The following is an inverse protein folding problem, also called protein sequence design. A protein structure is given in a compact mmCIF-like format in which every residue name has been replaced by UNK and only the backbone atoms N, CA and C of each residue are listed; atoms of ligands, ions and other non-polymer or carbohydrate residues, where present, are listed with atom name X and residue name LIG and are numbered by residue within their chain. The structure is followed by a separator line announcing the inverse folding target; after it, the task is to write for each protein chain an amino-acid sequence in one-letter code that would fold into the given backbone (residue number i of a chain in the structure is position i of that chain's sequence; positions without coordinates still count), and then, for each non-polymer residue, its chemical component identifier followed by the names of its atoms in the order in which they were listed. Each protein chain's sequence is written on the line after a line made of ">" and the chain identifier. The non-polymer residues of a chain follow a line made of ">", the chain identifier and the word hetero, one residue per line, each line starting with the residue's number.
data_IF_699938085686
#
_entry.id   IF_699938085686
#
_cell.length_a   1.000
_cell.length_b   1.000
_cell.length_c   1.000
_cell.angle_alpha   90.00
_cell.angle_beta   90.00
_cell.angle_gamma   90.00
#
_symmetry.space_group_name_H-M   'P 1'
#
loop_
_entity.id
_entity.type
_entity.pdbx_description
1 polymer ?
#
# COMPACT_ATOMS: atom_id res chain seq x y z
N UNK A 1 21.14 -19.21 -0.32
CA UNK A 1 19.62 -19.76 -0.54
C UNK A 1 19.38 -20.63 -1.33
N UNK A 2 18.36 -20.97 -1.54
CA UNK A 2 17.97 -22.12 -2.38
C UNK A 2 17.74 -21.95 -3.86
N UNK A 3 17.19 -22.87 -5.01
CA UNK A 3 17.21 -22.13 -6.04
C UNK A 3 15.95 -21.56 -6.03
N UNK A 4 14.55 -22.12 -5.13
CA UNK A 4 13.41 -21.29 -5.12
C UNK A 4 13.30 -19.98 -4.87
N UNK A 5 14.51 -19.90 -3.65
CA UNK A 5 14.08 -18.37 -3.23
C UNK A 5 14.94 -17.80 -4.16
N UNK A 6 15.62 -17.48 -5.08
CA UNK A 6 16.78 -17.13 -6.52
C UNK A 6 15.66 -16.81 -7.57
N UNK A 7 14.81 -18.06 -7.54
CA UNK A 7 13.57 -17.59 -8.75
C UNK A 7 12.90 -16.95 -8.25
N UNK A 8 12.41 -16.64 -6.66
CA UNK A 8 11.52 -15.80 -6.49
C UNK A 8 12.44 -14.15 -6.40
N UNK A 9 13.47 -14.00 -5.98
CA UNK A 9 13.83 -12.52 -6.16
C UNK A 9 14.34 -12.65 -7.59
N UNK A 10 14.59 -13.11 -8.61
CA UNK A 10 14.37 -12.91 -10.21
C UNK A 10 13.37 -13.30 -10.75
N UNK A 11 12.21 -13.38 -9.96
CA UNK A 11 10.49 -13.43 -10.79
C UNK A 11 10.78 -14.53 -11.80
N UNK A 12 11.29 -15.64 -11.56
CA UNK A 12 11.62 -16.42 -12.95
C UNK A 12 11.17 -18.17 -12.21
N UNK A 13 11.39 -19.03 -13.25
CA UNK A 13 11.44 -20.52 -12.93
C UNK A 13 12.60 -20.56 -12.05
N UNK A 14 12.41 -21.29 -11.36
CA UNK A 14 13.78 -22.37 -10.74
C UNK A 14 14.49 -23.41 -11.61
N UNK A 15 14.04 -24.02 -12.56
CA UNK A 15 14.91 -24.48 -13.77
C UNK A 15 15.58 -23.77 -14.43
N UNK A 16 14.69 -22.42 -15.11
CA UNK A 16 15.85 -20.94 -15.47
C UNK A 16 16.82 -20.85 -14.84
N UNK A 17 16.82 -20.50 -13.09
CA UNK A 17 18.00 -20.44 -12.52
C UNK A 17 18.92 -21.47 -12.68
N UNK A 18 18.76 -22.83 -12.45
CA UNK A 18 19.65 -23.76 -12.23
C UNK A 18 20.12 -23.75 -13.83
N UNK A 19 19.60 -23.95 -14.73
CA UNK A 19 20.12 -23.85 -15.92
C UNK A 19 21.39 -22.17 -16.33
N UNK A 20 20.95 -20.92 -15.89
CA UNK A 20 21.62 -20.26 -15.51
C UNK A 20 22.92 -20.62 -14.86
N UNK A 21 23.04 -20.95 -13.72
CA UNK A 21 24.20 -21.38 -12.83
C UNK A 21 24.97 -22.49 -13.57
N UNK A 22 24.46 -23.06 -14.31
CA UNK A 22 25.29 -23.94 -15.00
C UNK A 22 26.19 -23.44 -16.21
N UNK A 23 25.41 -22.79 -17.42
CA UNK A 23 25.68 -21.74 -18.34
C UNK A 23 27.06 -20.66 -17.90
N UNK A 24 26.74 -20.38 -17.03
CA UNK A 24 28.42 -19.60 -16.57
C UNK A 24 29.62 -20.38 -16.18
N UNK A 25 29.07 -21.31 -15.90
CA UNK A 25 30.59 -22.58 -15.01
C UNK A 25 30.95 -22.23 -14.30
N UNK A 26 29.91 -21.64 -13.21
CA UNK A 26 30.43 -21.11 -11.47
C UNK A 26 30.64 -22.85 -11.00
N UNK A 27 31.88 -22.97 -11.30
CA UNK A 27 32.86 -24.02 -10.73
C UNK A 27 32.65 -24.18 -9.39
N UNK A 28 31.87 -23.49 -8.29
CA UNK A 28 32.04 -23.90 -6.98
C UNK A 28 30.58 -24.10 -6.90
N UNK A 29 29.84 -24.44 -7.10
CA UNK A 29 28.67 -25.61 -6.83
C UNK A 29 29.15 -26.51 -7.08
N UNK A 30 29.32 -27.63 -5.65
CA UNK A 30 29.14 -28.78 -5.96
C UNK A 30 27.65 -29.38 -5.90
N UNK A 31 27.37 -30.45 -6.86
CA UNK A 31 25.91 -30.59 -7.00
C UNK A 31 25.16 -31.12 -5.66
N UNK A 32 25.73 -31.59 -4.50
CA UNK A 32 25.01 -30.92 -3.30
C UNK A 32 25.19 -30.04 -2.33
N UNK A 33 25.55 -29.07 -2.93
CA UNK A 33 25.21 -27.82 -1.84
C UNK A 33 24.17 -27.06 -2.37
N UNK A 34 22.82 -27.18 -1.77
CA UNK A 34 21.40 -26.75 -1.95
C UNK A 34 21.64 -24.70 -1.79
N UNK A 35 22.68 -23.98 -1.56
CA UNK A 35 22.97 -22.83 -0.77
C UNK A 35 23.56 -22.11 -1.85
N UNK A 36 23.15 -21.11 -2.67
CA UNK A 36 23.78 -20.10 -3.40
C UNK A 36 24.36 -18.94 -2.35
N UNK A 37 25.71 -18.61 -2.57
CA UNK A 37 26.00 -17.32 -2.08
C UNK A 37 25.95 -16.06 -2.61
N UNK A 38 25.60 -15.28 -1.72
CA UNK A 38 24.84 -13.65 -2.19
C UNK A 38 25.88 -13.12 -3.49
N UNK A 39 27.10 -13.17 -3.59
CA UNK A 39 27.87 -12.88 -4.67
C UNK A 39 27.60 -13.38 -5.85
N UNK A 40 27.13 -14.72 -6.09
CA UNK A 40 26.66 -15.05 -7.24
C UNK A 40 25.18 -14.51 -7.61
N UNK A 41 24.44 -14.63 -6.80
CA UNK A 41 23.40 -13.54 -7.20
C UNK A 41 23.78 -12.16 -7.71
N UNK A 42 24.51 -11.64 -7.04
CA UNK A 42 24.82 -10.13 -7.51
C UNK A 42 25.43 -10.45 -8.84
N UNK A 43 26.05 -11.46 -9.15
CA UNK A 43 27.07 -11.67 -10.54
C UNK A 43 25.64 -11.93 -11.48
N UNK A 44 24.86 -12.70 -11.10
CA UNK A 44 23.82 -12.84 -12.38
C UNK A 44 22.90 -11.78 -12.74
N UNK A 45 22.60 -10.94 -11.54
CA UNK A 45 21.54 -9.94 -11.68
C UNK A 45 22.37 -8.79 -12.39
N UNK A 46 23.60 -8.78 -12.36
CA UNK A 46 24.79 -7.86 -13.78
C UNK A 46 24.77 -8.23 -14.70
N UNK A 47 24.80 -9.69 -15.14
CA UNK A 47 25.04 -9.75 -16.64
C UNK A 47 23.55 -10.40 -17.11
N UNK A 48 22.39 -10.23 -16.25
CA UNK A 48 21.11 -9.75 -16.87
C UNK A 48 20.95 -8.62 -17.27
N UNK A 49 21.78 -7.48 -16.88
CA UNK A 49 21.43 -6.14 -16.93
C UNK A 49 22.65 -5.78 -18.13
N UNK A 50 22.83 -6.57 -18.24
CA UNK A 50 24.67 -6.29 -19.75
C UNK A 50 23.88 -6.40 -21.09
N UNK A 51 24.78 -6.12 -22.17
CA UNK A 51 24.41 -5.80 -23.01
C UNK A 51 23.91 -7.03 -23.47
N UNK A 52 23.02 -7.16 -25.00
CA UNK A 52 22.30 -7.51 -25.71
C UNK A 52 23.07 -8.77 -26.13
N UNK A 53 24.12 -8.33 -26.56
CA UNK A 53 25.32 -9.63 -26.99
C UNK A 53 25.03 -10.20 -25.90
N UNK A 54 25.86 -10.06 -24.85
CA UNK A 54 25.90 -10.78 -23.46
C UNK A 54 25.14 -11.80 -23.20
N UNK A 55 23.90 -10.87 -22.93
CA UNK A 55 22.13 -12.02 -23.29
C UNK A 55 21.95 -13.12 -24.12
N UNK A 56 22.33 -12.90 -25.44
CA UNK A 56 21.89 -13.65 -26.18
C UNK A 56 23.31 -14.87 -26.06
N UNK A 57 24.13 -14.45 -25.74
CA UNK A 57 25.13 -15.82 -25.80
C UNK A 57 25.09 -16.43 -24.47
N UNK A 58 24.14 -15.88 -23.08
CA UNK A 58 24.03 -16.43 -22.30
C UNK A 58 22.97 -17.64 -22.25
N UNK A 59 21.70 -16.68 -23.06
CA UNK A 59 20.33 -17.56 -23.99
C UNK A 59 20.84 -18.92 -24.11
N UNK A 60 21.86 -18.44 -25.31
CA UNK A 60 22.39 -19.45 -26.42
C UNK A 60 23.31 -20.93 -25.38
N UNK A 61 24.29 -20.37 -24.30
CA UNK A 61 24.49 -21.36 -23.22
C UNK A 61 23.88 -21.85 -22.30
N UNK A 62 22.75 -21.66 -21.85
CA UNK A 62 21.39 -22.43 -21.28
C UNK A 62 20.61 -23.66 -22.21
N UNK A 63 21.06 -22.83 -23.50
CA UNK A 63 20.01 -24.08 -24.31
C UNK A 63 21.10 -25.15 -24.44
N UNK A 64 22.09 -24.75 -24.72
CA UNK A 64 23.47 -25.86 -25.17
C UNK A 64 23.70 -26.58 -23.51
N UNK A 65 22.78 -27.42 -23.61
CA UNK A 65 23.00 -28.48 -22.61
C UNK A 65 24.53 -29.24 -22.60
N UNK A 66 25.02 -29.64 -23.10
CA UNK A 66 26.18 -30.68 -23.74
C UNK A 66 27.59 -29.64 -23.25
N UNK A 67 27.27 -28.30 -23.73
CA UNK A 67 28.57 -27.76 -23.89
C UNK A 67 29.26 -28.23 -24.75
N UNK A 68 28.55 -28.82 -26.37
CA UNK A 68 29.14 -29.23 -27.80
C UNK A 68 29.66 -27.94 -28.50
N UNK A 69 29.00 -26.57 -28.13
CA UNK A 69 28.71 -25.26 -28.92
C UNK A 69 27.97 -25.18 -30.07
N UNK A 70 27.41 -26.18 -29.97
CA UNK A 70 25.81 -26.37 -30.80
C UNK A 70 24.22 -26.47 -29.99
N UNK A 71 23.30 -25.78 -30.75
CA UNK A 71 21.63 -25.94 -29.96
C UNK A 71 21.54 -26.87 -31.06
N UNK A 72 21.31 -28.63 -30.37
CA UNK A 72 20.04 -29.51 -31.20
C UNK A 72 18.39 -29.05 -30.96
N UNK A 73 17.59 -29.64 -31.80
CA UNK A 73 16.26 -29.20 -31.94
C UNK A 73 16.12 -29.84 -30.74
N UNK A 74 16.88 -31.36 -30.45
CA UNK A 74 16.35 -31.79 -29.17
C UNK A 74 16.57 -30.90 -27.36
N UNK A 75 17.21 -30.33 -27.67
CA UNK A 75 17.91 -29.43 -26.29
C UNK A 75 16.96 -27.99 -26.19
N UNK A 76 16.78 -27.65 -27.90
CA UNK A 76 15.88 -26.54 -27.85
C UNK A 76 14.26 -27.06 -27.64
N UNK A 77 13.91 -28.50 -27.90
CA UNK A 77 12.87 -28.77 -27.19
C UNK A 77 12.83 -29.52 -25.96
N UNK A 78 13.41 -29.32 -25.40
CA UNK A 78 13.83 -29.77 -24.12
C UNK A 78 13.25 -28.66 -23.05
N UNK A 79 14.08 -27.76 -23.19
CA UNK A 79 14.56 -26.20 -22.77
C UNK A 79 12.76 -25.44 -22.65
N UNK A 80 11.87 -25.41 -24.26
CA UNK A 80 10.91 -25.01 -23.67
C UNK A 80 9.70 -25.79 -23.25
N UNK A 81 9.79 -26.86 -23.39
CA UNK A 81 9.03 -28.15 -22.79
C UNK A 81 8.97 -28.00 -21.28
N UNK A 82 10.07 -28.01 -21.02
CA UNK A 82 10.50 -27.62 -19.25
C UNK A 82 10.18 -26.47 -19.03
N UNK A 83 9.77 -25.37 -19.39
CA UNK A 83 9.48 -23.69 -19.59
C UNK A 83 7.72 -23.72 -19.36
N UNK A 84 7.34 -24.67 -20.39
CA UNK A 84 5.92 -24.81 -20.45
C UNK A 84 5.30 -25.31 -19.97
N UNK A 85 5.54 -26.69 -19.56
CA UNK A 85 5.09 -27.73 -18.34
C UNK A 85 4.53 -26.88 -16.96
N UNK A 86 5.87 -25.85 -16.59
CA UNK A 86 5.37 -25.09 -15.56
C UNK A 86 4.34 -24.27 -15.23
N UNK A 87 3.82 -23.73 -16.31
CA UNK A 87 2.87 -22.91 -16.37
C UNK A 87 1.31 -23.88 -16.28
N UNK A 88 0.75 -23.42 -15.34
CA UNK A 88 -0.26 -24.04 -14.95
C UNK A 88 -1.02 -24.52 -15.73
N UNK A 89 -1.68 -23.26 -16.92
CA UNK A 89 -2.88 -22.66 -17.95
C UNK A 89 -2.53 -23.37 -19.27
N UNK A 90 -1.66 -24.21 -19.47
CA UNK A 90 -0.57 -24.64 -20.66
C UNK A 90 -1.59 -26.36 -20.75
N UNK A 91 -2.49 -26.84 -21.31
CA UNK A 91 -2.43 -28.25 -21.49
C UNK A 91 -0.81 -29.03 -21.52
N UNK A 92 -0.89 -29.70 -21.14
CA UNK A 92 0.22 -30.43 -21.16
C UNK A 92 0.74 -31.29 -23.03
N UNK A 93 -0.84 -31.89 -23.33
CA UNK A 93 -1.03 -32.64 -24.43
C UNK A 93 -0.97 -31.37 -25.85
N UNK A 94 -0.93 -30.05 -25.44
CA UNK A 94 -0.74 -28.98 -26.38
C UNK A 94 1.17 -28.62 -26.60
N UNK A 95 1.60 -29.10 -25.53
CA UNK A 95 2.94 -28.83 -25.72
C UNK A 95 3.94 -28.88 -26.89
N UNK A 96 4.00 -30.14 -27.57
CA UNK A 96 4.61 -30.83 -28.68
C UNK A 96 4.40 -29.85 -29.51
N UNK A 97 3.14 -29.86 -29.72
CA UNK A 97 2.13 -28.72 -31.26
C UNK A 97 2.85 -27.62 -31.26
N UNK A 98 3.17 -26.93 -29.88
CA UNK A 98 3.28 -25.15 -30.36
C UNK A 98 4.64 -25.15 -30.54
N UNK A 99 5.80 -26.28 -29.97
CA UNK A 99 6.96 -26.48 -29.70
C UNK A 99 7.21 -26.91 -31.39
N UNK A 100 6.87 -27.76 -32.37
CA UNK A 100 6.94 -27.96 -33.27
C UNK A 100 6.58 -26.62 -34.17
N UNK A 101 5.59 -25.74 -34.08
CA UNK A 101 5.42 -24.65 -34.48
C UNK A 101 6.51 -23.77 -34.72
N UNK A 102 7.21 -23.27 -33.20
CA UNK A 102 8.01 -22.79 -33.23
C UNK A 102 9.52 -22.89 -33.45
N UNK A 103 9.81 -24.12 -33.70
CA UNK A 103 10.70 -24.87 -34.64
C UNK A 103 10.33 -24.64 -35.96
N UNK A 104 9.36 -24.52 -36.61
CA UNK A 104 8.66 -24.86 -38.19
C UNK A 104 9.14 -23.40 -38.52
N UNK A 105 8.76 -22.02 -37.60
CA UNK A 105 8.74 -20.43 -37.64
C UNK A 105 10.62 -20.28 -37.95
N UNK A 106 11.23 -20.32 -37.23
CA UNK A 106 12.69 -20.11 -36.99
C UNK A 106 13.77 -20.89 -38.36
N UNK A 107 12.52 -22.14 -39.13
CA UNK A 107 13.45 -23.18 -39.85
C UNK A 107 14.30 -24.17 -39.57
N UNK A 108 13.69 -23.94 -38.21
CA UNK A 108 15.03 -25.07 -37.06
C UNK A 108 14.43 -26.92 -37.70
N UNK A 109 13.75 -27.10 -38.20
CA UNK A 109 13.22 -28.29 -38.69
C UNK A 109 14.02 -28.85 -39.87
N UNK A 110 14.72 -27.91 -40.31
CA UNK A 110 15.37 -28.54 -41.58
C UNK A 110 17.06 -28.56 -41.23
N UNK A 111 17.70 -28.20 -40.59
CA UNK A 111 19.02 -28.34 -39.70
C UNK A 111 18.90 -28.61 -38.82
N UNK A 112 20.18 -29.82 -38.96
CA UNK A 112 20.00 -30.46 -37.49
C UNK A 112 20.57 -29.85 -36.13
N UNK A 113 21.69 -29.10 -36.26
CA UNK A 113 22.41 -27.98 -35.13
C UNK A 113 22.54 -26.30 -35.77
N UNK A 114 22.56 -25.32 -34.52
CA UNK A 114 22.70 -24.45 -34.48
C UNK A 114 23.82 -23.37 -33.97
N UNK A 115 24.47 -23.02 -34.82
CA UNK A 115 25.70 -22.24 -33.86
C UNK A 115 25.10 -21.17 -33.21
N UNK A 116 26.51 -20.58 -32.18
CA UNK A 116 26.30 -19.16 -32.12
C UNK A 116 25.71 -17.54 -33.31
N UNK A 117 26.54 -17.87 -33.93
CA UNK A 117 26.75 -16.90 -34.99
C UNK A 117 25.17 -17.29 -35.85
N UNK A 118 24.46 -18.11 -36.22
CA UNK A 118 23.54 -18.05 -36.55
C UNK A 118 21.94 -18.00 -35.74
N UNK A 119 22.34 -18.34 -34.39
CA UNK A 119 21.76 -18.34 -33.29
C UNK A 119 21.27 -16.62 -32.28
N UNK A 120 22.54 -15.83 -33.17
CA UNK A 120 22.75 -14.61 -32.55
C UNK A 120 22.17 -14.03 -33.99
N UNK A 121 22.09 -14.17 -35.33
CA UNK A 121 21.38 -13.40 -36.30
C UNK A 121 19.77 -13.74 -36.51
N UNK A 122 19.25 -14.74 -35.86
CA UNK A 122 17.91 -14.94 -35.75
C UNK A 122 17.28 -14.54 -34.47
N UNK A 123 17.76 -14.01 -33.19
CA UNK A 123 17.78 -13.63 -32.32
C UNK A 123 17.33 -11.95 -32.69
N UNK A 124 18.47 -11.30 -33.38
CA UNK A 124 18.47 -9.99 -33.54
C UNK A 124 17.97 -9.39 -35.11
N UNK A 125 17.32 -10.51 -35.70
CA UNK A 125 16.53 -10.28 -36.89
C UNK A 125 14.50 -10.23 -36.44
N UNK A 126 14.34 -10.96 -35.13
CA UNK A 126 13.09 -11.26 -34.41
C UNK A 126 12.86 -10.74 -33.37
N UNK A 127 12.42 -9.41 -33.86
CA UNK A 127 11.34 -8.05 -32.83
C UNK A 127 10.91 -9.02 -30.97
N UNK A 128 10.24 -9.92 -31.55
CA UNK A 128 9.71 -10.74 -30.16
C UNK A 128 10.72 -11.40 -29.38
N UNK A 129 11.65 -11.97 -30.05
CA UNK A 129 12.84 -13.01 -29.54
C UNK A 129 13.60 -11.62 -28.24
N UNK A 130 14.20 -10.71 -29.40
CA UNK A 130 14.48 -9.31 -29.08
C UNK A 130 13.92 -8.80 -27.86
N UNK A 131 12.48 -8.72 -27.43
CA UNK A 131 12.04 -8.09 -26.18
C UNK A 131 11.14 -9.17 -25.39
N UNK A 132 11.74 -10.57 -25.52
CA UNK A 132 11.22 -11.58 -24.35
C UNK A 132 13.17 -11.11 -23.54
N UNK A 133 14.36 -11.03 -24.51
CA UNK A 133 15.07 -10.92 -23.68
C UNK A 133 15.73 -9.48 -23.40
N UNK A 134 14.47 -8.77 -23.56
CA UNK A 134 14.50 -7.23 -22.74
C UNK A 134 13.86 -7.52 -21.63
N UNK A 135 12.63 -8.34 -21.61
CA UNK A 135 12.17 -8.54 -20.23
C UNK A 135 12.94 -9.18 -18.92
N UNK A 136 14.10 -9.26 -19.38
CA UNK A 136 15.07 -10.05 -18.24
C UNK A 136 15.77 -8.60 -17.53
N UNK A 137 15.43 -7.46 -18.69
CA UNK A 137 16.09 -6.13 -17.93
C UNK A 137 15.76 -5.20 -16.51
N UNK A 138 14.35 -5.86 -16.22
CA UNK A 138 12.84 -5.34 -15.42
C UNK A 138 13.55 -5.67 -13.98
N UNK A 139 14.56 -6.03 -13.62
CA UNK A 139 15.15 -6.27 -12.17
C UNK A 139 15.10 -5.23 -11.12
N UNK A 140 14.56 -5.17 -9.98
CA UNK A 140 14.66 -3.91 -9.42
C UNK A 140 16.06 -3.42 -8.97
N UNK A 141 16.82 -2.45 -9.29
CA UNK A 141 17.96 -1.90 -8.45
C UNK A 141 18.36 -1.95 -7.16
N UNK A 142 16.75 -2.33 -6.06
CA UNK A 142 17.02 -2.75 -4.61
C UNK A 142 18.20 -3.30 -4.82
N UNK A 143 17.92 -4.59 -5.23
CA UNK A 143 18.67 -5.98 -4.67
C UNK A 143 20.03 -5.95 -4.53
N UNK A 144 20.61 -4.69 -5.25
CA UNK A 144 21.65 -4.65 -5.27
C UNK A 144 22.26 -3.74 -3.93
N UNK A 145 21.54 -3.35 -3.04
CA UNK A 145 21.52 -3.78 -1.36
C UNK A 145 21.71 -4.92 -0.34
N UNK A 146 21.78 -5.88 -0.80
CA UNK A 146 22.34 -7.03 -0.05
C UNK A 146 23.73 -6.81 0.31
N UNK A 147 23.84 -5.60 0.93
CA UNK A 147 25.18 -5.80 1.94
C UNK A 147 25.40 -7.04 2.46
N UNK A 148 27.26 -7.63 2.64
CA UNK A 148 27.42 -8.57 2.82
C UNK A 148 27.10 -8.10 4.60
N UNK A 149 26.93 -9.71 5.12
CA UNK A 149 27.59 -9.37 6.22
C UNK A 149 28.04 -8.83 7.21
N UNK A 150 28.07 -7.97 8.38
CA UNK A 150 28.81 -6.99 8.61
C UNK A 150 30.38 -8.36 9.44
N UNK A 151 31.49 -8.74 8.43
CA UNK A 151 32.78 -8.80 8.42
C UNK A 151 32.87 -7.55 9.60
N UNK A 152 33.63 -8.07 11.25
CA UNK A 152 33.29 -7.39 11.72
C UNK A 152 34.75 -6.02 11.76
N UNK A 153 34.60 -5.17 10.62
CA UNK A 153 35.69 -4.07 10.53
C UNK A 153 35.35 -2.80 11.35
N UNK A 154 36.54 -2.57 12.19
CA UNK A 154 37.15 -1.55 13.33
C UNK A 154 36.63 0.10 13.01
N UNK A 155 35.64 0.29 13.95
CA UNK A 155 35.56 1.76 14.06
C UNK A 155 36.29 3.22 13.62
N UNK A 156 37.50 3.03 13.64
CA UNK A 156 38.46 3.46 13.48
C UNK A 156 38.95 4.21 12.48
N UNK A 157 38.33 3.39 11.58
CA UNK A 157 38.15 4.19 10.03
C UNK A 157 37.30 5.35 9.91
N UNK A 158 36.56 5.41 10.18
CA UNK A 158 35.13 6.15 9.78
C UNK A 158 35.64 8.01 10.11
N UNK A 159 36.88 7.84 11.14
CA UNK A 159 37.41 9.43 11.60
C UNK A 159 38.36 10.16 10.67
N UNK A 160 38.81 9.12 9.45
CA UNK A 160 39.88 9.80 9.02
C UNK A 160 40.43 9.75 7.62
N UNK A 161 39.16 9.72 6.97
CA UNK A 161 39.18 9.80 5.18
C UNK A 161 37.62 10.70 4.36
N UNK A 162 38.02 11.80 4.46
CA UNK A 162 37.50 12.22 2.84
C UNK A 162 35.80 12.66 3.14
N UNK A 163 35.66 14.13 4.25
CA UNK A 163 34.93 15.05 3.61
C UNK A 163 35.46 15.86 2.81
N UNK A 164 34.19 16.44 2.00
CA UNK A 164 34.79 17.29 0.61
C UNK A 164 34.85 16.48 -0.62
N UNK A 165 33.61 16.03 -1.11
CA UNK A 165 32.60 16.61 -2.37
C UNK A 165 31.67 15.66 -2.67
N UNK A 166 30.18 15.89 -1.55
CA UNK A 166 28.61 15.14 -1.78
C UNK A 166 27.98 15.94 -1.21
N UNK A 167 27.52 17.59 -1.33
CA UNK A 167 26.21 17.68 -0.45
C UNK A 167 25.57 18.65 -1.22
N UNK A 168 26.36 18.81 -2.70
CA UNK A 168 25.33 19.50 -3.92
C UNK A 168 24.09 18.50 -4.34
N UNK A 169 23.95 17.15 -4.46
CA UNK A 169 23.59 16.38 -5.54
C UNK A 169 22.49 15.86 -4.74
N UNK A 170 22.32 15.68 -3.46
CA UNK A 170 21.21 15.15 -2.99
C UNK A 170 19.68 16.02 -2.26
N UNK A 171 20.41 17.31 -2.50
CA UNK A 171 18.71 18.06 -2.96
C UNK A 171 18.06 17.68 -4.17
N UNK A 172 18.80 18.20 -5.43
CA UNK A 172 18.35 18.03 -6.45
C UNK A 172 17.64 16.23 -6.91
N UNK A 173 18.35 15.19 -6.33
CA UNK A 173 17.74 14.07 -6.62
C UNK A 173 16.61 14.28 -5.49
N UNK A 174 16.66 14.48 -4.50
CA UNK A 174 15.38 14.46 -3.59
C UNK A 174 14.18 15.48 -3.89
N UNK A 175 14.63 16.26 -4.44
CA UNK A 175 13.54 17.58 -5.13
C UNK A 175 12.86 16.92 -6.32
N UNK A 176 14.13 16.22 -7.06
CA UNK A 176 13.23 15.52 -8.29
C UNK A 176 12.32 13.80 -8.05
N UNK A 177 13.00 13.19 -7.04
CA UNK A 177 12.23 12.45 -6.42
C UNK A 177 11.00 12.54 -5.73
N UNK A 178 10.82 13.72 -5.61
CA UNK A 178 9.83 14.32 -4.86
C UNK A 178 8.87 14.53 -5.79
N UNK A 179 9.32 15.62 -6.87
CA UNK A 179 8.22 16.61 -7.83
C UNK A 179 7.78 14.64 -8.57
N UNK A 180 8.74 13.52 -9.16
CA UNK A 180 8.16 12.62 -10.01
C UNK A 180 6.77 12.22 -8.99
N UNK A 181 7.10 11.88 -7.74
CA UNK A 181 6.21 11.18 -6.61
C UNK A 181 5.13 12.28 -6.69
N UNK A 182 5.32 13.14 -6.87
CA UNK A 182 3.66 14.59 -6.30
C UNK A 182 3.12 14.42 -8.15
N UNK A 183 3.63 14.30 -8.72
CA UNK A 183 3.01 13.72 -10.31
C UNK A 183 2.39 12.94 -10.59
N UNK A 184 3.15 11.70 -9.78
CA UNK A 184 2.38 9.94 -9.85
C UNK A 184 1.46 10.21 -8.58
N UNK A 185 0.73 11.27 -8.26
CA UNK A 185 -0.51 11.47 -6.92
C UNK A 185 -0.61 12.70 -7.05
N UNK A 186 -1.23 13.34 -8.48
CA UNK A 186 -1.84 14.33 -8.56
C UNK A 186 -3.17 14.51 -7.60
N UNK A 187 -3.81 13.57 -8.10
CA UNK A 187 -5.31 13.12 -7.39
C UNK A 187 -5.55 13.43 -6.03
N UNK A 188 -4.17 12.24 -5.25
CA UNK A 188 -3.84 12.22 -3.89
C UNK A 188 -3.92 13.99 -3.20
N UNK A 189 -3.05 14.34 -3.97
CA UNK A 189 -2.64 15.65 -3.12
C UNK A 189 -2.94 17.08 -3.28
N UNK A 190 -3.73 17.23 -4.36
CA UNK A 190 -5.33 18.14 -4.60
C UNK A 190 -6.25 17.34 -3.84
N UNK A 191 -7.20 16.71 -3.28
CA UNK A 191 -7.55 15.93 -2.10
C UNK A 191 -7.44 16.24 -0.82
N UNK A 192 -5.97 16.08 -0.39
CA UNK A 192 -5.31 16.78 0.72
C UNK A 192 -5.06 18.11 0.79
N UNK A 193 -4.94 18.55 0.02
CA UNK A 193 -5.09 20.13 -0.21
C UNK A 193 -6.22 21.16 -0.10
N UNK A 194 -7.38 20.28 -0.61
CA UNK A 194 -8.41 20.89 -0.54
C UNK A 194 -9.00 20.69 0.73
N UNK A 195 -8.75 19.29 1.67
CA UNK A 195 -9.02 19.24 2.94
C UNK A 195 -8.71 20.29 3.53
N UNK A 196 -7.28 20.65 3.39
CA UNK A 196 -6.58 21.43 4.39
C UNK A 196 -6.94 23.06 4.15
N UNK A 197 -7.50 23.03 3.27
CA UNK A 197 -8.36 24.72 2.64
C UNK A 197 -9.26 24.53 3.06
N UNK A 198 -10.77 23.48 3.36
CA UNK A 198 -11.52 23.86 4.05
C UNK A 198 -11.51 24.02 5.21
N UNK A 199 -10.49 23.18 6.21
CA UNK A 199 -10.29 23.24 7.68
C UNK A 199 -9.94 24.73 8.25
N UNK A 200 -8.45 25.27 7.07
CA UNK A 200 -8.85 26.52 7.36
C UNK A 200 -9.14 27.37 7.27
N UNK A 201 -10.49 27.21 6.24
CA UNK A 201 -11.51 28.10 5.87
C UNK A 201 -12.33 28.33 6.96
N UNK A 202 -13.10 26.91 7.81
CA UNK A 202 -13.17 26.95 8.94
C UNK A 202 -12.51 27.36 10.78
N UNK A 203 -11.55 27.18 10.56
CA UNK A 203 -11.08 27.76 11.66
C UNK A 203 -10.63 29.47 11.42
N UNK A 204 -10.46 30.00 10.04
CA UNK A 204 -10.62 30.90 10.33
C UNK A 204 -11.99 31.90 10.11
N UNK A 205 -13.00 31.80 9.89
CA UNK A 205 -14.51 31.89 10.52
C UNK A 205 -14.47 31.98 12.07
N UNK A 206 -14.29 30.79 12.50
CA UNK A 206 -14.66 30.89 13.77
C UNK A 206 -13.47 31.86 14.36
N UNK A 207 -12.81 31.86 14.21
CA UNK A 207 -11.23 33.09 14.63
C UNK A 207 -11.86 34.71 14.28
N UNK A 208 -12.36 35.24 13.48
CA UNK A 208 -12.85 35.95 12.59
C UNK A 208 -13.88 36.69 13.63
N UNK A 209 -15.28 35.74 13.34
CA UNK A 209 -16.10 35.69 14.65
C UNK A 209 -16.13 35.74 16.21
N UNK A 210 -15.02 34.94 16.91
CA UNK A 210 -15.37 34.80 17.92
C UNK A 210 -14.32 36.13 18.38
N UNK A 211 -13.12 36.50 18.25
CA UNK A 211 -12.44 37.59 18.62
C UNK A 211 -12.79 39.27 18.06
N UNK A 212 -13.63 39.32 17.04
CA UNK A 212 -14.16 40.37 16.19
C UNK A 212 -15.31 40.41 16.86
N UNK A 213 -16.33 39.76 16.37
CA UNK A 213 -17.62 39.86 17.07
C UNK A 213 -17.92 39.61 18.02
N UNK A 214 -17.58 38.47 19.31
CA UNK A 214 -17.79 38.03 20.43
C UNK A 214 -16.90 38.95 21.31
N UNK A 215 -16.25 39.09 21.15
CA UNK A 215 -14.43 39.72 21.89
C UNK A 215 -14.38 38.57 22.95
N UNK A 216 -14.21 37.38 22.90
CA UNK A 216 -14.42 36.22 23.44
C UNK A 216 -12.90 36.02 23.83
N UNK A 217 -12.64 35.03 24.86
CA UNK A 217 -11.25 35.00 25.32
C UNK A 217 -10.69 33.46 24.84
N UNK A 218 -9.04 33.62 24.57
CA UNK A 218 -8.48 32.62 23.85
C UNK A 218 -9.05 31.58 24.13
N UNK A 219 -9.66 31.27 25.12
CA UNK A 219 -9.57 29.55 25.26
C UNK A 219 -11.06 29.20 24.87
N UNK A 220 -12.19 30.07 24.98
CA UNK A 220 -12.97 29.94 24.11
C UNK A 220 -13.24 30.11 22.43
N UNK A 221 -12.33 30.71 21.99
CA UNK A 221 -12.31 30.35 20.12
C UNK A 221 -11.34 29.46 20.15
N UNK A 222 -10.47 28.82 21.15
CA UNK A 222 -9.90 27.71 20.86
C UNK A 222 -10.37 26.45 20.84
N UNK A 223 -11.54 26.41 21.93
CA UNK A 223 -12.79 25.21 22.08
C UNK A 223 -13.54 26.08 20.97
N UNK A 224 -13.95 26.90 20.43
CA UNK A 224 -14.84 26.57 19.14
C UNK A 224 -14.17 26.33 17.92
N UNK A 225 -12.76 26.64 17.62
CA UNK A 225 -12.20 26.05 16.32
C UNK A 225 -11.95 24.67 16.75
N UNK A 226 -12.14 24.29 17.71
CA UNK A 226 -11.97 22.62 18.16
C UNK A 226 -13.52 22.09 17.43
N UNK A 227 -14.41 22.66 18.61
CA UNK A 227 -15.56 22.17 17.98
C UNK A 227 -16.12 22.25 16.40
N UNK A 228 -16.28 23.66 15.72
CA UNK A 228 -16.30 23.27 14.48
C UNK A 228 -15.31 22.43 13.52
N UNK A 229 -14.16 22.18 13.75
CA UNK A 229 -13.31 21.28 13.24
C UNK A 229 -14.33 20.08 13.68
N UNK A 230 -14.18 19.73 14.54
CA UNK A 230 -14.77 18.03 14.83
C UNK A 230 -16.27 17.46 14.39
N UNK A 231 -16.91 18.91 13.95
CA UNK A 231 -18.63 18.53 13.43
C UNK A 231 -17.91 18.27 12.23
N UNK A 232 -17.05 19.05 11.33
CA UNK A 232 -16.62 18.79 10.10
C UNK A 232 -16.12 16.93 9.61
N UNK A 233 -14.57 16.72 10.77
CA UNK A 233 -14.79 15.27 10.43
C UNK A 233 -15.27 14.44 10.68
N UNK A 234 -15.72 14.62 11.79
CA UNK A 234 -17.21 13.68 12.64
C UNK A 234 -18.41 13.07 11.24
N UNK A 235 -18.59 14.22 10.57
CA UNK A 235 -19.57 14.11 9.60
C UNK A 235 -18.78 13.46 8.71
N UNK A 236 -17.23 13.77 8.17
CA UNK A 236 -16.62 13.20 6.96
C UNK A 236 -15.96 11.64 7.52
N UNK A 237 -15.95 11.55 8.28
CA UNK A 237 -15.56 10.37 8.61
C UNK A 237 -16.73 8.98 8.30
N UNK A 238 -18.09 9.75 8.22
CA UNK A 238 -19.31 8.75 7.86
C UNK A 238 -19.25 8.59 6.52
N UNK A 239 -19.12 9.74 5.92
CA UNK A 239 -18.46 9.54 3.97
C UNK A 239 -17.81 8.54 3.89
N UNK A 240 -16.50 8.97 3.92
CA UNK A 240 -15.64 7.54 3.52
C UNK A 240 -16.02 6.44 3.92
N UNK A 241 -16.94 5.99 4.65
CA UNK A 241 -17.13 4.81 4.54
C UNK A 241 -18.51 4.18 4.15
N UNK A 242 -18.65 5.44 3.42
CA UNK A 242 -19.90 4.53 2.83
C UNK A 242 -19.27 3.76 1.40
N UNK A 243 -19.09 2.20 1.49
CA UNK A 243 -18.17 1.64 0.55
C UNK A 243 -19.17 1.57 -0.51
N UNK A 244 -20.16 1.50 -0.74
CA UNK A 244 -21.23 1.28 -1.63
C UNK A 244 -21.00 2.86 -2.77
N UNK A 245 -21.44 3.77 -2.02
CA UNK A 245 -21.71 5.07 -2.43
C UNK A 245 -20.02 5.56 -3.36
N UNK A 246 -19.43 4.71 -2.34
CA UNK A 246 -17.66 5.18 -3.02
C UNK A 246 -17.80 4.22 -4.08
N UNK A 247 -18.44 2.87 -4.43
CA UNK A 247 -17.92 2.26 -5.45
C UNK A 247 -18.44 2.58 -6.58
N UNK A 248 -20.22 3.50 -6.42
CA UNK A 248 -21.15 3.84 -7.80
C UNK A 248 -20.05 5.04 -7.96
N UNK A 249 -19.41 5.95 -7.19
CA UNK A 249 -18.30 7.30 -7.83
C UNK A 249 -17.64 6.87 -8.22
N UNK A 250 -16.60 5.02 -7.95
CA UNK A 250 -15.58 4.96 -8.99
C UNK A 250 -15.77 4.41 -10.19
N UNK A 251 -17.18 4.01 -10.16
CA UNK A 251 -17.39 3.83 -12.21
C UNK A 251 -17.95 5.59 -12.72
N UNK A 252 -17.78 6.44 -12.19
CA UNK A 252 -17.84 7.86 -12.61
C UNK A 252 -16.65 8.45 -12.96
N UNK A 253 -16.41 9.79 -14.07
CA UNK A 253 -15.01 10.15 -14.08
C UNK A 253 -14.94 11.22 -13.36
N UNK A 254 -15.61 10.98 -11.76
CA UNK A 254 -15.18 11.74 -10.80
C UNK A 254 -13.91 10.73 -10.08
N UNK A 255 -13.38 9.62 -10.39
CA UNK A 255 -12.39 8.45 -9.82
C UNK A 255 -11.03 9.23 -10.32
N UNK A 256 -11.08 10.62 -11.22
CA UNK A 256 -9.69 11.18 -12.01
C UNK A 256 -9.64 12.31 -11.23
N UNK A 257 -10.56 12.77 -10.51
CA UNK A 257 -9.51 13.84 -9.46
C UNK A 257 -10.34 13.44 -8.04
N UNK A 258 -10.44 12.50 -7.59
CA UNK A 258 -10.61 11.94 -6.19
C UNK A 258 -9.76 10.68 -5.84
N UNK A 259 -9.23 10.70 -5.05
CA UNK A 259 -8.51 9.34 -4.50
C UNK A 259 -9.43 8.20 -3.84
N UNK A 260 -10.55 7.91 -4.48
CA UNK A 260 -11.63 6.75 -3.75
C UNK A 260 -11.09 5.95 -3.46
N UNK A 261 -10.06 5.23 -4.17
CA UNK A 261 -9.36 3.72 -3.46
C UNK A 261 -8.84 3.88 -2.11
N UNK A 262 -8.21 4.99 -1.74
CA UNK A 262 -7.51 5.56 -0.62
C UNK A 262 -8.64 5.83 1.05
N UNK A 263 -10.00 5.58 0.71
CA UNK A 263 -10.87 5.75 1.29
C UNK A 263 -11.14 5.26 2.79
N UNK A 264 -10.32 4.35 3.09
CA UNK A 264 -10.04 3.46 4.39
C UNK A 264 -8.81 4.03 4.76
N UNK A 265 -7.50 4.54 4.12
CA UNK A 265 -6.21 5.11 4.83
C UNK A 265 -7.03 6.57 5.08
N UNK A 266 -7.80 7.24 4.40
CA UNK A 266 -8.09 8.79 4.97
C UNK A 266 -9.34 8.32 5.95
N UNK A 267 -10.41 7.30 6.31
CA UNK A 267 -10.39 7.17 7.80
C UNK A 267 -9.81 7.27 8.75
N UNK A 268 -8.69 6.18 8.32
CA UNK A 268 -8.02 5.89 9.45
C UNK A 268 -6.95 7.61 10.31
N UNK A 269 -6.76 8.35 8.63
CA UNK A 269 -6.40 9.60 9.33
C UNK A 269 -7.46 10.53 9.88
N UNK A 270 -8.72 10.36 9.55
CA UNK A 270 -9.37 10.93 9.78
C UNK A 270 -9.40 11.07 11.77
N UNK A 271 -9.57 9.45 11.63
CA UNK A 271 -9.44 9.19 13.34
C UNK A 271 -9.36 9.88 13.84
N UNK A 272 -7.41 9.54 13.67
CA UNK A 272 -6.88 10.26 14.43
C UNK A 272 -6.47 11.65 14.80
N UNK A 273 -7.01 12.30 13.90
CA UNK A 273 -7.03 14.01 13.62
C UNK A 273 -8.52 14.20 14.56
N UNK A 274 -9.72 13.60 14.71
CA UNK A 274 -11.06 13.92 15.38
C UNK A 274 -10.31 13.18 17.14
N UNK A 275 -9.56 12.38 17.32
CA UNK A 275 -9.05 12.04 18.51
C UNK A 275 -8.28 13.32 18.99
N UNK A 276 -6.75 13.97 17.94
CA UNK A 276 -5.96 15.13 18.47
C UNK A 276 -7.11 16.68 18.74
N UNK A 277 -8.20 16.50 17.94
CA UNK A 277 -9.32 17.68 18.12
C UNK A 277 -10.17 17.58 19.27
N UNK A 278 -10.55 16.17 19.68
CA UNK A 278 -10.98 16.20 20.86
C UNK A 278 -10.68 16.34 22.16
N UNK A 279 -9.31 16.30 22.14
CA UNK A 279 -8.15 16.73 23.34
C UNK A 279 -7.94 18.09 23.29
N UNK A 280 -7.61 19.11 22.56
CA UNK A 280 -7.64 20.33 22.35
C UNK A 280 -9.14 21.07 22.50
N UNK A 281 -10.39 20.47 21.86
CA UNK A 281 -11.21 20.75 22.44
C UNK A 281 -11.74 20.63 24.00
N UNK A 282 -11.77 19.57 24.54
CA UNK A 282 -11.92 19.16 25.65
C UNK A 282 -11.06 19.98 26.74
N UNK A 283 -9.73 20.03 26.46
CA UNK A 283 -8.30 20.84 27.19
C UNK A 283 -9.19 22.47 27.43
N UNK A 284 -9.15 23.01 26.23
CA UNK A 284 -9.85 24.59 26.07
C UNK A 284 -10.72 24.64 26.50
N UNK A 285 -12.03 23.85 26.82
CA UNK A 285 -12.96 23.99 27.65
C UNK A 285 -12.85 23.95 28.87
N UNK A 286 -11.75 23.25 29.06
CA UNK A 286 -11.88 22.98 30.56
C UNK A 286 -10.70 23.81 31.52
N UNK A 287 -9.92 24.16 30.25
CA UNK A 287 -9.15 25.52 31.12
C UNK A 287 -9.78 26.80 30.78
N UNK A 288 -10.54 27.13 30.34
CA UNK A 288 -12.16 28.27 29.79
C UNK A 288 -12.81 28.08 31.38
N UNK A 289 -13.23 26.72 31.93
CA UNK A 289 -13.81 26.60 32.68
C UNK A 289 -13.23 26.71 34.39
N UNK A 290 -11.88 26.45 34.18
CA UNK A 290 -10.97 26.26 35.41
C UNK A 290 -10.69 27.81 35.87
N UNK A 291 -10.55 28.52 35.17
CA UNK A 291 -9.52 29.95 35.27
C UNK A 291 -10.78 30.67 34.82
N UNK A 292 -11.53 30.83 33.68
CA UNK A 292 -12.38 31.91 33.86
C UNK A 292 -13.72 31.55 34.72
N UNK A 293 -14.10 30.46 34.40
CA UNK A 293 -15.45 30.68 35.10
C UNK A 293 -15.36 30.14 36.88
N UNK A 294 -14.32 30.00 37.30
CA UNK A 294 -14.03 29.48 38.14
C UNK A 294 -14.56 28.07 39.37
N UNK A 295 -14.90 27.38 38.05
CA UNK A 295 -15.53 25.88 38.59
C UNK A 295 -14.21 25.01 38.65
N UNK A 296 -14.19 24.07 39.64
CA UNK A 296 -13.17 23.17 39.57
C UNK A 296 -13.41 21.88 38.68
N UNK A 297 -12.05 21.63 38.46
CA UNK A 297 -11.92 20.49 37.06
C UNK A 297 -13.26 19.34 37.08
N UNK A 298 -13.26 18.36 38.65
CA UNK A 298 -14.48 17.43 38.94
C UNK A 298 -16.13 17.98 38.71
N UNK A 299 -15.80 19.28 38.97
CA UNK A 299 -17.34 20.04 39.16
C UNK A 299 -18.10 20.32 37.77
N UNK A 300 -17.31 20.93 36.84
CA UNK A 300 -17.43 21.11 35.48
C UNK A 300 -17.25 19.58 34.40
N UNK A 301 -16.19 18.85 34.74
CA UNK A 301 -16.48 16.87 34.11
C UNK A 301 -17.57 16.46 34.40
N UNK A 302 -18.00 16.42 35.79
CA UNK A 302 -18.98 15.23 36.28
C UNK A 302 -20.70 16.03 36.75
N UNK A 303 -20.82 17.19 36.46
CA UNK A 303 -21.82 17.82 36.88
C UNK A 303 -22.78 18.39 35.67
N UNK A 304 -23.84 18.94 36.28
CA UNK A 304 -24.63 20.08 35.11
C UNK A 304 -24.58 20.91 35.56
N UNK A 305 -24.19 21.50 36.87
CA UNK A 305 -23.92 23.33 37.46
C UNK A 305 -22.89 23.90 36.52
N UNK A 306 -22.15 23.93 35.55
CA UNK A 306 -21.93 25.14 34.55
C UNK A 306 -23.41 25.23 33.73
N UNK A 307 -24.33 24.85 33.62
CA UNK A 307 -25.68 24.97 32.88
C UNK A 307 -24.92 25.08 30.97
N UNK A 308 -23.91 24.75 30.67
CA UNK A 308 -23.81 24.50 29.61
C UNK A 308 -24.13 23.32 28.50
N UNK A 309 -25.10 23.92 27.40
CA UNK A 309 -25.57 22.73 26.21
C UNK A 309 -26.48 23.05 26.49
N UNK A 310 -27.33 21.96 25.30
CA UNK A 310 -28.67 22.42 24.65
C UNK A 310 -29.70 21.57 25.65
N UNK A 311 -29.30 20.61 26.34
CA UNK A 311 -30.52 19.66 27.25
C UNK A 311 -29.82 20.11 28.70
N UNK A 312 -30.16 20.96 29.09
CA UNK A 312 -30.13 21.07 30.84
C UNK A 312 -28.79 21.33 31.63
N UNK A 313 -27.91 21.90 30.51
CA UNK A 313 -26.53 21.72 30.77
C UNK A 313 -25.59 20.37 30.69
N UNK A 314 -26.21 19.39 29.86
CA UNK A 314 -25.54 17.63 29.73
C UNK A 314 -24.21 18.01 28.90
N UNK A 315 -23.49 19.32 28.42
CA UNK A 315 -22.33 19.35 27.52
C UNK A 315 -21.26 18.01 28.20
N UNK A 316 -20.84 19.07 29.41
CA UNK A 316 -19.76 18.27 30.16
C UNK A 316 -19.80 16.67 30.43
N UNK A 317 -21.23 16.58 30.61
CA UNK A 317 -21.26 15.04 31.28
C UNK A 317 -21.05 14.03 29.56
N UNK A 318 -22.05 14.42 28.78
CA UNK A 318 -21.76 14.02 27.62
C UNK A 318 -20.45 13.77 26.79
N UNK A 319 -19.64 15.16 27.25
CA UNK A 319 -18.64 15.36 26.53
C UNK A 319 -17.42 14.02 27.10
N UNK A 320 -17.42 14.08 28.48
CA UNK A 320 -16.73 12.49 28.89
C UNK A 320 -17.12 11.48 28.54
N UNK A 321 -18.50 11.21 28.19
CA UNK A 321 -18.85 9.59 27.62
C UNK A 321 -18.13 9.70 26.65
N UNK A 322 -18.45 10.82 25.41
CA UNK A 322 -17.47 10.75 23.94
C UNK A 322 -16.26 10.63 24.18
N UNK A 323 -15.80 11.08 24.82
CA UNK A 323 -13.71 11.07 25.20
C UNK A 323 -13.96 9.94 25.08
N UNK A 324 -14.39 9.05 26.14
CA UNK A 324 -14.53 7.53 26.44
C UNK A 324 -14.45 6.89 25.60
N UNK A 325 -15.73 6.87 25.19
CA UNK A 325 -16.13 5.96 24.02
C UNK A 325 -14.99 6.09 22.62
N UNK A 326 -14.23 7.41 22.16
CA UNK A 326 -13.62 7.87 21.39
C UNK A 326 -12.15 7.09 21.28
N UNK A 327 -11.71 7.15 23.00
CA UNK A 327 -10.70 6.56 23.19
C UNK A 327 -10.30 4.78 22.98
N UNK A 328 -11.61 4.53 23.42
CA UNK A 328 -11.96 2.72 23.32
C UNK A 328 -11.84 2.70 21.61
N UNK A 329 -12.36 3.40 20.97
CA UNK A 329 -12.70 3.10 19.88
C UNK A 329 -10.74 3.06 19.04
N UNK A 330 -10.20 4.35 19.05
CA UNK A 330 -9.15 4.65 18.86
C UNK A 330 -8.14 3.72 18.81
N UNK A 331 -7.79 2.53 20.19
CA UNK A 331 -6.92 2.21 21.04
C UNK A 331 -7.16 0.78 20.32
N UNK A 332 -8.18 0.24 20.34
CA UNK A 332 -8.79 -1.21 19.79
C UNK A 332 -8.99 -0.83 18.49
N UNK A 333 -8.97 -0.10 17.66
CA UNK A 333 -8.83 -0.13 16.50
C UNK A 333 -7.14 0.08 15.47
N UNK A 334 -6.72 0.04 16.78
CA UNK A 334 -4.89 0.62 16.43
C UNK A 334 -4.10 -0.61 15.30
N UNK A 335 -3.22 -0.82 14.88
CA UNK A 335 -2.76 -1.55 13.54
C UNK A 335 -2.13 -2.97 14.14
N UNK A 336 -1.65 -2.72 15.80
CA UNK A 336 -0.85 -3.98 16.44
C UNK A 336 -2.30 -4.88 16.91
N UNK A 337 -3.19 -4.13 17.49
CA UNK A 337 -4.33 -5.06 17.71
C UNK A 337 -5.31 -5.70 16.48
N UNK A 338 -5.20 -5.18 15.70
CA UNK A 338 -5.77 -4.86 14.37
C UNK A 338 -5.24 -6.60 13.49
N UNK A 339 -4.07 -6.40 13.90
CA UNK A 339 -3.15 -7.59 13.28
C UNK A 339 -2.74 -8.38 14.11
N UNK A 340 -2.68 -8.22 15.19
CA UNK A 340 -2.35 -9.43 16.56
C UNK A 340 -2.99 -10.81 16.95
N UNK A 341 -4.37 -10.50 16.02
CA UNK A 341 -5.04 -11.89 15.94
C UNK A 341 -6.30 -11.42 16.56
N UNK A 342 -6.54 -10.80 16.89
CA UNK A 342 -7.71 -10.20 17.84
C UNK A 342 -8.56 -9.00 17.03
N UNK A 343 -9.23 -9.48 15.48
CA UNK A 343 -10.00 -8.75 14.87
C UNK A 343 -11.55 -8.86 15.52
N UNK A 344 -11.80 -9.71 16.03
CA UNK A 344 -13.42 -9.47 16.80
C UNK A 344 -13.19 -8.23 17.91
N UNK A 345 -12.35 -7.98 18.49
CA UNK A 345 -12.18 -6.57 19.40
C UNK A 345 -12.61 -5.63 18.49
N UNK A 346 -11.78 -5.57 17.57
CA UNK A 346 -11.49 -4.24 16.74
C UNK A 346 -13.00 -4.04 16.46
N UNK A 347 -13.79 -5.42 15.35
CA UNK A 347 -15.16 -5.27 15.42
C UNK A 347 -16.27 -5.10 16.11
N UNK A 348 -16.12 -5.56 17.25
CA UNK A 348 -17.15 -5.13 18.59
C UNK A 348 -16.74 -4.05 19.09
N UNK A 349 -15.79 -3.14 18.83
CA UNK A 349 -15.17 -2.01 19.63
C UNK A 349 -15.42 -0.93 19.21
N UNK A 350 -15.97 -0.74 17.52
CA UNK A 350 -15.60 0.25 16.66
C UNK A 350 -16.96 0.02 16.46
N UNK A 351 -18.29 -0.85 16.88
CA UNK A 351 -19.55 -0.66 16.74
C UNK A 351 -19.93 1.10 17.44
N UNK A 352 -19.47 0.96 18.78
CA UNK A 352 -19.77 2.03 19.51
C UNK A 352 -19.72 3.42 18.76
N UNK A 353 -19.70 3.55 17.45
CA UNK A 353 -19.74 4.63 16.85
C UNK A 353 -21.42 5.07 16.47
N UNK A 354 -22.09 4.24 17.08
CA UNK A 354 -23.21 4.28 17.19
C UNK A 354 -23.93 5.46 18.45
N UNK A 355 -23.30 4.41 19.50
CA UNK A 355 -24.01 5.54 20.47
C UNK A 355 -22.52 6.69 20.98
N UNK A 356 -21.64 7.00 19.90
CA UNK A 356 -20.76 7.89 19.96
C UNK A 356 -21.58 8.87 19.08
N UNK A 357 -22.17 8.86 17.99
CA UNK A 357 -22.83 9.83 16.91
C UNK A 357 -23.96 10.28 17.56
N UNK A 358 -24.89 9.14 18.76
CA UNK A 358 -26.28 9.73 19.32
C UNK A 358 -25.75 10.65 20.08
N UNK A 359 -24.89 10.37 21.33
CA UNK A 359 -24.33 11.51 22.28
C UNK A 359 -23.89 12.97 21.30
N UNK A 360 -22.99 12.89 20.66
CA UNK A 360 -22.15 13.58 19.47
C UNK A 360 -23.51 14.58 19.57
N UNK A 361 -24.60 14.27 18.71
CA UNK A 361 -25.96 15.09 18.56
C UNK A 361 -26.72 15.61 19.59
N UNK A 362 -26.57 15.32 20.86
CA UNK A 362 -26.82 15.81 22.15
C UNK A 362 -26.04 16.53 22.39
N UNK A 363 -24.53 16.36 22.53
CA UNK A 363 -23.24 17.50 23.26
C UNK A 363 -23.35 18.51 22.19
N UNK A 364 -23.43 18.03 21.22
CA UNK A 364 -23.58 19.80 19.74
C UNK A 364 -24.82 19.80 19.58
N UNK A 365 -24.97 21.55 19.77
CA UNK A 365 -26.57 22.03 19.49
C UNK A 365 -26.62 22.01 17.98
N UNK A 366 -25.89 22.19 17.43
CA UNK A 366 -25.60 22.42 15.98
C UNK A 366 -24.78 20.94 14.93
N UNK A 367 -24.93 20.22 15.43
CA UNK A 367 -23.92 18.57 14.91
C UNK A 367 -25.22 18.02 14.19
N UNK A 368 -26.67 18.02 14.40
CA UNK A 368 -27.55 17.49 13.47
C UNK A 368 -27.39 17.83 12.49
N UNK A 369 -26.70 19.48 12.07
CA UNK A 369 -27.02 19.70 10.80
C UNK A 369 -25.95 19.44 9.98
N UNK A 370 -24.99 18.62 10.56
CA UNK A 370 -23.48 18.19 9.88
C UNK A 370 -24.06 16.81 9.50
N UNK A 371 -24.88 16.03 10.69
CA UNK A 371 -25.21 15.18 10.50
C UNK A 371 -26.32 14.41 9.47
N UNK A 372 -27.13 15.38 9.19
CA UNK A 372 -28.44 14.42 8.98
C UNK A 372 -27.99 14.24 6.92
N UNK A 373 -27.69 14.32 6.57
CA UNK A 373 -26.96 13.94 5.16
C UNK A 373 -26.45 12.54 5.56
N UNK A 374 -24.88 13.32 5.70
CA UNK A 374 -23.97 11.55 5.90
C UNK A 374 -24.94 10.03 6.51
N UNK A 375 -25.60 10.49 7.66
CA UNK A 375 -26.41 9.59 8.13
C UNK A 375 -27.55 8.92 7.79
N UNK A 376 -28.05 10.06 6.85
CA UNK A 376 -29.21 9.81 6.21
C UNK A 376 -28.45 8.67 5.08
N UNK A 377 -27.60 9.11 4.17
CA UNK A 377 -27.27 7.84 3.56
C UNK A 377 -26.53 7.37 3.75
N UNK A 378 -25.69 6.88 5.01
CA UNK A 378 -25.27 5.74 5.98
C UNK A 378 -26.50 4.87 5.71
N UNK A 379 -27.43 5.31 6.58
CA UNK A 379 -28.91 4.73 6.86
C UNK A 379 -29.64 3.81 5.05
N UNK A 380 -29.41 4.39 4.76
CA UNK A 380 -29.94 4.11 3.03
C UNK A 380 -29.03 2.86 2.27
N UNK A 381 -27.64 3.26 2.82
CA UNK A 381 -26.62 2.03 2.46
C UNK A 381 -26.98 0.83 2.74
N UNK A 382 -26.58 0.51 4.31
CA UNK A 382 -27.57 -0.12 4.89
C UNK A 382 -28.61 -0.60 4.94
N UNK A 383 -29.94 -0.27 5.07
CA UNK A 383 -30.95 -0.51 4.10
C UNK A 383 -31.26 -1.23 3.03
N UNK A 384 -30.57 -0.74 2.16
CA UNK A 384 -30.26 -1.40 0.51
C UNK A 384 -29.14 -2.55 0.69
N UNK A 385 -28.23 -2.42 1.66
CA UNK A 385 -27.30 -4.33 1.90
C UNK A 385 -28.00 -5.10 2.78
N UNK A 386 -29.24 -4.43 3.56
CA UNK A 386 -29.97 -5.34 4.19
C UNK A 386 -31.13 -6.33 3.36
N UNK A 387 -31.84 -5.65 2.23
CA UNK A 387 -32.46 -6.26 1.56
C UNK A 387 -31.70 -6.67 0.19
N UNK A 388 -30.85 -6.38 0.14
CA UNK A 388 -30.02 -7.05 -1.07
C UNK A 388 -29.94 -8.64 -0.53
N UNK A 389 -29.23 -8.47 0.46
CA UNK A 389 -28.78 -10.14 1.73
C UNK A 389 -30.25 -10.43 1.82
N UNK A 390 -31.14 -10.17 2.22
CA UNK A 390 -32.68 -10.76 2.42
C UNK A 390 -33.27 -11.18 0.92
N UNK A 391 -33.25 -10.60 -0.32
CA UNK A 391 -33.88 -10.92 -1.33
C UNK A 391 -32.39 -12.02 -2.34
N UNK A 392 -31.32 -11.50 -2.06
CA UNK A 392 -30.88 -12.71 -2.59
C UNK A 392 -30.16 -13.96 -1.99
N UNK A 393 -30.89 -15.32 -2.43
CA UNK A 393 -30.25 -16.47 -2.09
C UNK A 393 -29.35 -16.97 -2.15
N UNK A 394 -28.01 -16.26 -1.84
CA UNK A 394 -26.95 -16.11 -2.50
C UNK A 394 -26.64 -17.69 -1.05
N UNK A 395 -26.49 -18.83 -1.43
CA UNK A 395 -26.39 -20.09 -0.78
C UNK A 395 -24.91 -20.15 -0.61
N UNK A 396 -24.80 -20.53 0.53
CA UNK A 396 -23.29 -21.15 1.08
C UNK A 396 -22.34 -21.57 0.02
N UNK A 397 -21.07 -20.83 -0.31
CA UNK A 397 -20.23 -21.21 -0.99
C UNK A 397 -18.79 -21.96 -0.57
N UNK A 398 -18.65 -22.85 -0.79
CA UNK A 398 -17.71 -23.81 -0.36
C UNK A 398 -16.43 -23.86 -1.15
N UNK A 399 -15.28 -23.68 -0.50
CA UNK A 399 -13.67 -23.18 -1.05
C UNK A 399 -13.30 -25.22 -1.60
N UNK A 400 -13.37 -25.10 -2.62
CA UNK A 400 -13.09 -26.88 -3.68
C UNK A 400 -11.37 -26.39 -3.59
N UNK A 401 -10.69 -25.45 -3.47
CA UNK A 401 -9.14 -25.31 -3.65
C UNK A 401 -8.86 -24.24 -2.88
N UNK A 402 -7.44 -24.55 -2.62
CA UNK A 402 -7.13 -23.18 -2.64
C UNK A 402 -5.43 -23.54 -2.79
N UNK A 403 -4.85 -22.53 -3.75
CA UNK A 403 -2.98 -23.36 -4.38
C UNK A 403 -2.88 -21.57 -3.56
N UNK A 404 -1.57 -21.58 -2.70
CA UNK A 404 -0.40 -20.69 -1.96
C UNK A 404 0.42 -20.59 -3.49
N UNK A 405 0.67 -19.45 -4.11
CA UNK A 405 1.27 -19.31 -4.97
C UNK A 405 2.72 -18.34 -4.27
N UNK A 406 3.42 -18.63 -5.48
CA UNK A 406 4.89 -18.54 -4.16
C UNK A 406 4.84 -16.64 -4.17
N UNK A 407 4.28 -16.10 -4.60
CA UNK A 407 4.24 -14.79 -4.56
C UNK A 407 3.46 -14.54 -2.70
N UNK A 408 3.04 -15.21 -2.17
CA UNK A 408 1.82 -15.00 -1.06
C UNK A 408 0.37 -15.09 -1.75
N UNK A 409 0.10 -14.96 -2.49
CA UNK A 409 -1.18 -14.64 -3.58
C UNK A 409 -2.31 -15.97 -3.59
#
# INVERSE_FOLDING_TARGET
>A
MSIEEIAQILNTQPFIVSRLIRALSLSSVNEDETWLNISVVQKLIRIFNSTIDVRCLLLFKMLDANNDHYVSRGELSRFYTSCLETIKYVETSRVPSVIEILLKRYHLNKKRRIRFDEFYSIVMNDEILLESLAIFTDFPTWVSIVKPSPVRQNIIQRYFMGCCQQDYNNEELTRKITFDRLKDNVPRVIAVLLYILVNIALMLYVIIYRVVVTKANVFVVFARIGGMLLNLNCSLIIVVMLRRSIFLIRATPLHRFLPIDDHIDFHKFLGRFIGALSILHTLAHAINFGITKGYSWPVFMFTTRPNVGWIGGFAPLSGVILCIILLVMIICSMHWIRRGGHFQVFYWTHLLYIPFFAFLIFHATNFWKWAIGPLTLLFLEKLYSFCTRYWANRGRTYLLSATIEQSNV
#
